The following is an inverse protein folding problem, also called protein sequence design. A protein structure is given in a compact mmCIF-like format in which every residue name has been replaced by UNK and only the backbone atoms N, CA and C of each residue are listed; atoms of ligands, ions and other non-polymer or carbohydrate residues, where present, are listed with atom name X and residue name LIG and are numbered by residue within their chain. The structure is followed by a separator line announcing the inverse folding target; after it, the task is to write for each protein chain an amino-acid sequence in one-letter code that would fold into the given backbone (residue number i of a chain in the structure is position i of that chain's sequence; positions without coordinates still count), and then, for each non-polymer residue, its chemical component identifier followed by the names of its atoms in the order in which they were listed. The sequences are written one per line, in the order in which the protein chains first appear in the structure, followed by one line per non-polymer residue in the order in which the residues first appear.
data_IF_809991785864
#
_entry.id   IF_809991785864
#
_cell.length_a   1.000
_cell.length_b   1.000
_cell.length_c   1.000
_cell.angle_alpha   90.00
_cell.angle_beta   90.00
_cell.angle_gamma   90.00
#
_symmetry.space_group_name_H-M   'P 1'
#
loop_
_entity.id
_entity.type
_entity.pdbx_description
1 polymer ?
#
# COMPACT_ATOMS: atom_id res chain seq x y z
N UNK A 1 -2.70 4.89 9.48
CA UNK A 1 -3.02 3.58 8.61
C UNK A 1 -1.44 3.65 8.36
N UNK A 2 -0.32 2.39 8.41
CA UNK A 2 0.79 2.71 8.32
C UNK A 2 1.15 2.04 7.21
N UNK A 3 1.86 1.89 5.77
CA UNK A 3 2.19 1.13 4.90
C UNK A 3 4.04 0.66 5.09
N UNK A 4 4.23 -0.32 4.51
CA UNK A 4 5.37 -0.93 4.36
C UNK A 4 5.76 -1.17 2.75
N UNK A 5 6.15 -0.18 2.39
CA UNK A 5 6.89 -0.06 0.74
C UNK A 5 8.06 -1.61 0.73
N UNK A 6 7.95 -2.50 0.01
CA UNK A 6 8.94 -3.05 -0.73
C UNK A 6 9.26 -2.17 -2.29
N UNK A 7 10.46 -2.06 -2.59
CA UNK A 7 10.67 -1.40 -3.75
C UNK A 7 10.71 -2.55 -4.83
N UNK A 8 9.88 -1.83 -6.09
CA UNK A 8 10.15 -2.41 -6.98
C UNK A 8 10.45 -1.58 -7.90
N UNK A 9 11.22 -1.49 -9.25
CA UNK A 9 11.34 -1.08 -10.54
C UNK A 9 10.10 -0.86 -11.28
N UNK A 10 9.21 0.28 -11.68
CA UNK A 10 8.82 0.43 -12.95
C UNK A 10 8.26 1.86 -12.98
N UNK A 11 7.90 2.15 -14.12
CA UNK A 11 7.52 3.43 -15.22
C UNK A 11 6.41 4.09 -14.37
N UNK A 12 5.43 2.93 -13.63
CA UNK A 12 4.09 3.23 -12.95
C UNK A 12 4.29 4.56 -11.65
N UNK A 13 3.70 5.24 -12.12
CA UNK A 13 3.33 6.50 -11.45
C UNK A 13 2.12 6.07 -10.32
N UNK A 14 2.37 6.37 -8.56
CA UNK A 14 1.76 5.74 -7.86
C UNK A 14 1.55 6.76 -6.89
N UNK A 15 -0.15 7.38 -6.37
CA UNK A 15 -0.12 7.73 -5.12
C UNK A 15 -0.77 6.98 -4.19
N UNK A 16 -0.53 6.84 -3.00
CA UNK A 16 -1.25 5.98 -1.67
C UNK A 16 -1.93 7.40 -0.64
N UNK A 17 -3.22 7.06 -0.55
CA UNK A 17 -3.79 7.81 0.87
C UNK A 17 -4.74 6.71 1.58
N UNK A 18 -4.62 7.47 2.99
CA UNK A 18 -6.14 6.49 3.65
C UNK A 18 -6.50 7.37 4.16
N UNK A 19 -7.87 6.76 4.95
CA UNK A 19 -8.95 7.24 5.33
C UNK A 19 -9.03 6.21 6.55
N UNK A 20 -8.57 6.71 7.54
CA UNK A 20 -8.84 5.37 8.46
C UNK A 20 -8.77 3.97 8.52
N UNK A 21 -9.20 3.49 8.20
CA UNK A 21 -9.20 1.92 7.74
C UNK A 21 -9.08 1.21 6.32
N UNK A 22 -9.67 2.76 5.42
CA UNK A 22 -9.67 2.39 3.96
C UNK A 22 -8.43 3.29 3.18
N UNK A 23 -7.90 2.02 2.56
CA UNK A 23 -6.63 2.44 1.70
C UNK A 23 -7.36 3.32 0.33
N UNK A 24 -6.75 3.86 -0.16
CA UNK A 24 -7.03 4.28 -1.81
C UNK A 24 -5.59 4.55 -2.11
N UNK A 25 -5.61 3.72 -3.46
CA UNK A 25 -4.19 3.88 -4.25
C UNK A 25 -4.83 4.76 -5.53
N UNK A 26 -4.00 4.74 -6.48
CA UNK A 26 -4.10 5.39 -7.95
C UNK A 26 -2.92 5.28 -8.28
N UNK A 27 -3.10 4.47 -9.88
CA UNK A 27 -1.82 4.04 -10.41
C UNK A 27 -2.04 4.69 -12.15
N UNK A 28 -1.43 5.34 -12.33
CA UNK A 28 -1.31 6.13 -13.63
C UNK A 28 -2.61 6.54 -13.88
N UNK A 29 -3.69 6.85 -12.66
CA UNK A 29 -4.88 7.60 -13.33
C UNK A 29 -6.17 6.81 -13.35
N UNK A 30 -5.91 5.29 -12.71
CA UNK A 30 -6.38 4.56 -12.45
C UNK A 30 -6.37 3.99 -10.72
N UNK A 31 -7.65 4.07 -10.19
CA UNK A 31 -8.02 4.16 -8.84
C UNK A 31 -8.66 2.96 -8.24
N UNK A 32 -8.38 2.35 -6.91
CA UNK A 32 -8.50 1.52 -6.22
C UNK A 32 -9.15 1.84 -4.81
N UNK A 33 -9.69 0.98 -4.36
CA UNK A 33 -10.02 0.81 -2.60
C UNK A 33 -9.72 -0.35 -2.06
N UNK A 34 -9.35 -0.48 -0.73
CA UNK A 34 -9.29 -1.76 -0.13
C UNK A 34 -9.94 -0.77 1.32
N UNK A 35 -10.96 -1.56 1.70
CA UNK A 35 -11.63 -1.41 2.92
C UNK A 35 -10.92 -2.49 4.06
N UNK A 36 -10.50 -1.74 5.21
CA UNK A 36 -9.62 -3.21 6.10
C UNK A 36 -10.44 -2.77 7.39
N UNK A 37 -11.99 -1.86 7.58
CA UNK A 37 -12.55 -1.77 8.81
C UNK A 37 -13.19 -3.25 9.00
N UNK A 38 -13.12 -4.17 8.60
CA UNK A 38 -13.55 -5.39 9.36
C UNK A 38 -12.34 -6.48 9.79
N UNK A 39 -11.57 -5.75 10.08
CA UNK A 39 -10.01 -6.67 10.00
C UNK A 39 -10.20 -6.45 11.84
N UNK A 40 -10.21 -7.34 12.96
CA UNK A 40 -9.72 -7.17 14.04
C UNK A 40 -8.01 -7.54 14.32
N UNK A 41 -7.76 -6.79 15.96
CA UNK A 41 -6.47 -7.02 16.11
C UNK A 41 -5.86 -8.84 16.09
N UNK A 42 -4.77 -8.77 14.75
CA UNK A 42 -4.58 -10.34 15.03
C UNK A 42 -5.09 -10.74 13.59
N UNK A 43 -5.63 -10.35 12.72
CA UNK A 43 -6.50 -10.66 11.69
C UNK A 43 -5.08 -10.27 10.52
N UNK A 44 -5.34 -11.03 9.67
CA UNK A 44 -4.32 -11.28 8.52
C UNK A 44 -5.16 -11.01 6.94
N UNK A 45 -4.88 -10.21 6.61
CA UNK A 45 -5.44 -10.30 4.90
C UNK A 45 -4.04 -10.38 3.85
N UNK A 46 -4.67 -11.31 2.57
CA UNK A 46 -4.05 -11.60 1.38
C UNK A 46 -4.91 -12.14 0.11
N UNK A 47 -4.06 -11.91 -1.10
CA UNK A 47 -4.82 -12.09 -2.23
C UNK A 47 -5.97 -11.40 -2.41
N UNK A 48 -5.53 -10.34 -2.36
CA UNK A 48 -6.49 -9.17 -2.97
C UNK A 48 -6.70 -8.95 -4.25
N UNK A 49 -8.17 -8.82 -4.54
CA UNK A 49 -8.83 -8.60 -5.97
C UNK A 49 -8.24 -7.03 -6.06
N UNK A 50 -7.66 -6.69 -7.68
CA UNK A 50 -7.71 -5.39 -7.98
C UNK A 50 -7.77 -5.30 -9.15
N UNK A 51 -8.30 -4.12 -9.42
CA UNK A 51 -8.10 -3.14 -10.67
C UNK A 51 -7.25 -2.63 -11.25
N UNK A 52 -5.91 -2.62 -10.58
CA UNK A 52 -4.76 -2.00 -10.65
C UNK A 52 -3.73 -3.07 -11.22
N UNK A 53 -2.61 -3.09 -12.33
CA UNK A 53 -1.62 -3.84 -13.13
C UNK A 53 -0.71 -3.21 -13.13
N UNK A 54 0.40 -4.00 -12.21
CA UNK A 54 0.09 -4.88 -10.81
C UNK A 54 -0.69 -4.25 -9.71
N UNK A 55 -1.21 -5.27 -9.21
CA UNK A 55 -1.70 -4.93 -8.28
C UNK A 55 -0.74 -4.36 -6.71
N UNK A 56 -0.80 -3.72 -6.17
CA UNK A 56 0.43 -3.18 -5.22
C UNK A 56 0.21 -3.64 -3.81
N UNK A 57 -0.85 -3.99 -2.99
CA UNK A 57 -1.47 -4.48 -2.26
C UNK A 57 -1.05 -6.23 -1.82
N UNK A 58 -0.05 -6.53 -1.38
CA UNK A 58 0.61 -7.64 -0.81
C UNK A 58 -0.27 -8.52 0.61
N UNK A 59 -0.47 -7.89 1.82
CA UNK A 59 -0.91 -8.29 2.74
C UNK A 59 -1.37 -6.72 3.24
N UNK A 60 -2.32 -7.20 4.10
CA UNK A 60 -2.65 -6.10 5.47
C UNK A 60 -3.06 -7.19 6.65
N UNK A 61 -2.64 -6.62 8.02
CA UNK A 61 -2.58 -6.72 8.82
C UNK A 61 -3.50 -6.24 9.95
N UNK A 62 -4.54 -5.98 11.45
CA UNK A 62 -4.23 -5.17 11.95
C UNK A 62 -3.55 -5.82 13.48
N UNK A 63 -2.54 -4.75 13.84
CA UNK A 63 -1.85 -5.04 15.27
C UNK A 63 -2.48 -3.79 16.20
N UNK A 64 -3.04 -4.16 17.61
CA UNK A 64 -2.78 -3.05 18.61
C UNK A 64 -3.82 -2.10 18.39
N UNK A 65 -4.97 -2.42 17.25
CA UNK A 65 -5.63 -1.26 16.66
C UNK A 65 -5.40 -0.40 15.26
N UNK A 66 -4.10 -0.82 15.00
CA UNK A 66 -3.94 -0.37 13.97
C UNK A 66 -3.79 -1.08 12.54
N UNK A 67 -4.10 -0.61 11.11
CA UNK A 67 -3.80 -1.14 10.14
C UNK A 67 -2.42 -0.89 9.55
N UNK A 68 -1.76 -2.17 9.11
CA UNK A 68 -0.33 -2.24 8.64
C UNK A 68 -0.66 -2.72 7.31
N UNK A 69 -0.24 -2.03 6.31
CA UNK A 69 -0.24 -2.73 4.66
C UNK A 69 0.98 -2.91 4.19
N UNK A 70 0.96 -4.16 3.68
CA UNK A 70 2.39 -4.00 2.69
C UNK A 70 2.25 -4.10 1.41
N UNK A 71 2.84 -3.45 0.67
CA UNK A 71 2.09 -2.56 -0.88
C UNK A 71 3.81 -2.51 -1.71
N UNK A 72 3.27 -2.44 -2.71
CA UNK A 72 4.53 -2.41 -3.73
C UNK A 72 5.10 -1.03 -3.78
N UNK A 73 6.49 -0.49 -3.53
CA UNK A 73 6.70 0.87 -3.49
C UNK A 73 7.29 0.92 -5.09
N UNK A 74 6.95 1.60 -6.59
CA UNK A 74 7.10 1.47 -7.49
C UNK A 74 8.07 2.85 -7.62
N UNK A 75 9.44 2.60 -7.99
CA UNK A 75 10.44 3.85 -8.35
C UNK A 75 11.32 3.79 -9.49
N UNK A 76 11.14 4.92 -9.95
CA UNK A 76 11.75 5.53 -11.53
C UNK A 76 12.57 5.09 -11.52
N UNK A 77 13.33 5.51 -12.57
CA UNK A 77 14.71 5.35 -13.17
C UNK A 77 15.55 6.31 -12.81
N UNK A 78 15.20 8.02 -11.96
CA UNK A 78 16.23 8.48 -11.05
C UNK A 78 15.68 8.43 -9.85
N UNK A 79 15.31 7.23 -9.84
CA UNK A 79 14.86 6.96 -8.17
C UNK A 79 16.14 7.32 -7.05
N UNK A 80 15.63 8.38 -6.28
CA UNK A 80 17.09 8.07 -4.78
C UNK A 80 17.27 6.85 -4.30
N UNK A 81 18.25 6.39 -3.69
CA UNK A 81 18.29 5.39 -2.96
C UNK A 81 17.65 4.77 -1.98
N UNK A 82 17.04 5.84 -1.19
CA UNK A 82 16.08 5.79 -0.52
C UNK A 82 14.86 4.97 -0.77
N UNK A 83 14.48 5.38 -2.05
CA UNK A 83 13.35 4.67 -2.49
C UNK A 83 13.57 3.22 -3.15
N UNK A 84 15.03 2.64 -2.91
CA UNK A 84 15.19 0.94 -3.93
C UNK A 84 15.39 0.42 -1.83
N UNK A 85 15.20 1.22 -1.14
CA UNK A 85 14.93 0.41 -0.36
C UNK A 85 13.43 -0.01 0.64
N UNK A 86 13.51 -0.75 1.38
CA UNK A 86 11.90 -1.18 2.09
C UNK A 86 12.10 -0.08 3.14
N UNK A 87 10.61 0.59 2.96
CA UNK A 87 10.40 1.78 4.09
C UNK A 87 8.80 1.73 4.54
N UNK A 88 9.11 2.38 5.71
CA UNK A 88 7.63 2.37 6.74
C UNK A 88 7.39 3.93 6.18
N UNK A 89 5.41 4.00 5.87
CA UNK A 89 5.25 5.22 5.90
C UNK A 89 3.93 5.59 6.53
N UNK A 90 3.82 6.55 7.44
CA UNK A 90 2.29 7.00 7.98
C UNK A 90 1.64 7.39 6.89
N UNK A 91 0.53 6.84 6.74
CA UNK A 91 -0.53 7.28 5.31
C UNK A 91 -1.49 7.91 6.32
N UNK A 92 -1.49 9.37 6.25
CA UNK A 92 -2.50 10.26 6.88
C UNK A 92 -3.49 10.82 5.48
N UNK A 93 -4.71 11.00 5.98
CA UNK A 93 -5.27 11.35 4.94
C UNK A 93 -6.21 12.94 4.92
#
# INVERSE_FOLDING_TARGET
MKAILTPQRSDNVMNVSAKGDVLTIEVDGVTDSFDFSTLKDGDIAVDFVSVLSPNPVRKARKESGEVIVGLIGFYGPDAEESEMLTREVILNG
#
